data_IF_884106624376
#
_entry.id   IF_884106624376
#
_cell.length_a   1.000
_cell.length_b   1.000
_cell.length_c   1.000
_cell.angle_alpha   90.00
_cell.angle_beta   90.00
_cell.angle_gamma   90.00
#
_symmetry.space_group_name_H-M   'P 1'
#
loop_
_entity.id
_entity.type
_entity.pdbx_description
1 polymer ?
#
# COMPACT_ATOMS: atom_id res chain seq x y z
N UNK A 1 -4.20 5.95 -11.03
CA UNK A 1 -5.48 6.49 -11.43
C UNK A 1 -5.44 7.64 -10.62
N UNK A 2 -6.36 9.39 -11.05
CA UNK A 2 -6.07 10.32 -10.04
C UNK A 2 -6.77 10.31 -9.02
N UNK A 3 -6.10 9.84 -7.34
CA UNK A 3 -7.11 10.67 -6.42
C UNK A 3 -7.12 12.29 -6.20
N UNK A 4 -8.46 12.40 -6.02
CA UNK A 4 -7.87 14.05 -5.53
C UNK A 4 -7.60 14.21 -4.35
N UNK A 5 -7.49 15.52 -3.67
CA UNK A 5 -7.19 15.96 -2.43
C UNK A 5 -8.09 15.66 -1.24
N UNK A 6 -9.77 16.01 -1.55
CA UNK A 6 -10.20 15.54 -0.57
C UNK A 6 -10.56 13.79 -0.89
N UNK A 7 -10.15 12.91 -1.16
CA UNK A 7 -10.77 11.73 -1.43
C UNK A 7 -8.74 10.98 -0.61
N UNK A 8 -7.86 11.85 -1.01
CA UNK A 8 -6.53 11.25 -0.29
C UNK A 8 -6.81 11.73 1.53
N UNK A 9 -7.63 12.65 1.54
CA UNK A 9 -7.47 13.38 3.01
C UNK A 9 -8.27 11.83 4.20
N UNK A 10 -9.52 11.59 3.00
CA UNK A 10 -10.15 10.67 3.87
C UNK A 10 -9.77 9.32 4.08
N UNK A 11 -9.23 9.28 3.09
CA UNK A 11 -8.21 7.76 2.74
C UNK A 11 -7.63 7.27 3.90
N UNK A 12 -6.66 9.04 3.76
CA UNK A 12 -5.51 8.74 5.21
C UNK A 12 -6.18 8.57 6.64
N UNK A 13 -7.01 9.47 6.75
CA UNK A 13 -7.95 9.45 7.78
C UNK A 13 -8.65 8.20 8.38
N UNK A 14 -9.23 6.81 7.06
CA UNK A 14 -9.02 5.26 7.20
C UNK A 14 -8.09 4.99 7.79
N UNK A 15 -6.99 4.79 7.12
CA UNK A 15 -6.10 4.81 7.43
C UNK A 15 -5.39 4.45 8.73
N UNK A 16 -5.53 5.80 9.29
CA UNK A 16 -4.89 5.88 10.58
C UNK A 16 -5.45 4.91 11.86
N UNK A 17 -6.77 4.07 11.28
CA UNK A 17 -7.06 3.39 12.62
C UNK A 17 -7.01 1.79 11.98
N UNK A 18 -6.18 1.82 11.02
CA UNK A 18 -5.71 0.11 10.37
C UNK A 18 -5.13 -0.04 10.69
N UNK A 19 -4.89 -1.56 11.24
CA UNK A 19 -3.10 -2.05 11.46
C UNK A 19 -2.85 -2.59 9.95
N UNK A 20 -1.63 -2.23 9.66
CA UNK A 20 -0.53 -3.29 8.58
C UNK A 20 -0.98 -4.74 8.88
N UNK A 21 -1.34 -5.03 7.99
CA UNK A 21 -1.95 -6.66 7.49
C UNK A 21 -0.92 -7.24 6.30
N UNK A 22 -0.21 -6.20 5.63
CA UNK A 22 0.50 -7.02 5.08
C UNK A 22 2.17 -6.81 5.30
N UNK A 23 3.19 -7.29 5.44
CA UNK A 23 4.28 -6.90 5.52
C UNK A 23 5.33 -7.10 4.93
N UNK A 24 6.61 -6.34 4.24
CA UNK A 24 7.47 -6.72 3.41
C UNK A 24 8.94 -6.89 3.96
N UNK A 25 8.93 -8.12 3.77
CA UNK A 25 9.87 -8.61 4.09
C UNK A 25 12.08 -7.94 4.21
N UNK A 26 12.72 -8.60 4.66
CA UNK A 26 13.92 -8.09 3.85
C UNK A 26 14.06 -7.75 2.91
N UNK A 27 13.63 -9.62 2.13
CA UNK A 27 13.22 -10.25 0.39
C UNK A 27 13.35 -8.91 -0.11
N UNK A 28 11.94 -8.10 0.07
CA UNK A 28 11.58 -6.89 -0.53
C UNK A 28 10.73 -7.02 -1.30
N UNK A 29 10.02 -6.37 -2.50
CA UNK A 29 8.86 -7.43 -3.18
C UNK A 29 9.21 -8.61 -3.93
N UNK A 30 8.55 -9.16 -3.23
CA UNK A 30 8.39 -11.09 -3.79
C UNK A 30 7.14 -11.00 -4.36
N UNK A 31 6.96 -12.43 -4.73
CA UNK A 31 5.44 -12.49 -5.54
C UNK A 31 4.75 -13.09 -4.86
N UNK A 32 4.86 -13.59 -2.89
CA UNK A 32 3.92 -13.95 -2.09
C UNK A 32 3.69 -12.59 -1.55
N UNK A 33 4.18 -12.20 -1.32
CA UNK A 33 4.10 -10.14 -0.99
C UNK A 33 3.03 -9.46 -1.32
N UNK A 34 3.32 -9.68 -2.90
CA UNK A 34 2.06 -9.40 -3.86
C UNK A 34 0.89 -9.99 -3.67
N UNK A 35 0.97 -10.99 -3.95
CA UNK A 35 -0.07 -11.89 -3.65
C UNK A 35 -1.03 -11.69 -2.97
N UNK A 36 -0.23 -11.18 -1.29
CA UNK A 36 -0.66 -11.06 0.02
C UNK A 36 -1.72 -9.91 -0.50
N UNK A 37 -0.83 -8.91 -0.72
CA UNK A 37 -1.21 -7.58 -1.21
C UNK A 37 -2.57 -7.11 -1.63
N UNK A 38 -2.70 -8.34 -3.03
CA UNK A 38 -3.79 -8.65 -4.01
C UNK A 38 -5.08 -9.21 -3.13
N UNK A 39 -4.58 -10.47 -2.32
CA UNK A 39 -6.07 -10.81 -1.65
C UNK A 39 -6.16 -9.55 -0.28
N UNK A 40 -5.10 -8.94 -0.17
CA UNK A 40 -6.20 -8.00 0.94
C UNK A 40 -6.66 -6.70 0.30
N UNK A 41 -6.48 -6.72 -0.74
CA UNK A 41 -7.04 -5.61 -1.59
C UNK A 41 -8.11 -6.00 -2.17
N UNK A 42 -8.51 -7.39 -2.27
CA UNK A 42 -9.75 -8.09 -2.90
C UNK A 42 -10.71 -7.59 -2.18
N UNK A 43 -10.44 -7.87 -0.76
CA UNK A 43 -11.57 -8.03 0.78
C UNK A 43 -11.69 -6.46 1.30
N UNK A 44 -10.46 -5.69 0.63
CA UNK A 44 -10.63 -4.17 1.81
C UNK A 44 -9.79 -3.20 0.46
N UNK A 45 -10.85 -2.19 0.00
CA UNK A 45 -10.40 -1.31 -1.02
C UNK A 45 -9.38 -0.24 -0.61
N UNK A 46 -8.69 -0.67 1.16
CA UNK A 46 -7.82 -0.14 1.21
C UNK A 46 -7.01 -0.86 2.53
N UNK A 47 -5.85 -0.48 2.05
CA UNK A 47 -4.70 -2.10 2.85
C UNK A 47 -3.90 -0.72 3.69
N UNK A 48 -2.68 -0.89 4.24
CA UNK A 48 -1.71 -1.08 5.48
C UNK A 48 -0.71 -2.09 4.75
N UNK A 49 0.52 -1.67 4.40
CA UNK A 49 1.57 -2.42 4.12
C UNK A 49 3.20 -2.16 4.87
N UNK A 50 3.50 -2.92 5.74
CA UNK A 50 4.97 -2.95 6.42
C UNK A 50 5.70 -2.78 5.44
N UNK A 51 6.42 -1.75 5.36
CA UNK A 51 7.66 -1.38 4.83
C UNK A 51 8.95 -2.07 5.65
N UNK A 52 10.21 -2.78 4.79
CA UNK A 52 11.08 -2.74 5.52
C UNK A 52 12.43 -1.79 6.16
N UNK A 53 13.69 -2.33 6.43
CA UNK A 53 13.86 -1.00 7.43
C UNK A 53 14.99 -0.38 6.25
N UNK A 54 14.57 0.13 4.82
CA UNK A 54 15.25 0.57 3.56
C UNK A 54 14.86 2.55 3.59
N UNK A 55 15.94 2.76 2.72
CA UNK A 55 16.10 3.98 2.94
C UNK A 55 14.74 4.72 2.36
N UNK A 56 14.40 5.85 2.36
CA UNK A 56 13.13 6.39 2.17
C UNK A 56 13.43 6.09 0.33
N UNK A 57 13.77 6.80 -0.62
CA UNK A 57 13.79 6.20 -1.67
C UNK A 57 13.50 4.96 -2.04
N UNK A 58 13.96 3.76 -1.23
CA UNK A 58 13.93 2.31 -1.78
C UNK A 58 12.91 2.31 -1.23
N UNK A 59 12.07 2.59 -0.05
CA UNK A 59 10.75 2.32 0.08
C UNK A 59 9.93 3.02 -0.68
N UNK A 60 9.93 4.22 -1.02
CA UNK A 60 8.86 4.72 -2.08
C UNK A 60 8.76 3.78 -3.43
N UNK A 61 10.01 3.23 -3.83
CA UNK A 61 10.23 2.28 -4.87
C UNK A 61 9.51 1.12 -4.97
N UNK A 62 9.58 0.43 -3.50
CA UNK A 62 9.40 -1.07 -3.43
C UNK A 62 7.53 -0.31 -3.38
N UNK A 63 7.01 0.53 -2.57
CA UNK A 63 5.85 0.47 -2.65
C UNK A 63 5.28 0.90 -3.74
N UNK A 64 5.43 1.82 -4.99
CA UNK A 64 5.35 1.77 -6.22
C UNK A 64 5.53 0.23 -6.82
N UNK A 65 6.46 -0.26 -6.66
CA UNK A 65 6.49 -1.54 -7.34
C UNK A 65 5.30 -2.42 -7.01
N UNK A 66 4.66 -2.22 -5.94
CA UNK A 66 3.64 -2.95 -5.46
C UNK A 66 2.26 -2.73 -5.79
N UNK A 67 2.60 -1.70 -6.12
CA UNK A 67 1.32 -0.36 -6.74
C UNK A 67 0.79 -1.04 -8.05
N UNK A 68 2.15 -1.11 -8.46
CA UNK A 68 1.89 -1.05 -10.38
C UNK A 68 1.49 -2.77 -10.74
N UNK A 69 1.99 -3.87 -9.60
CA UNK A 69 1.68 -4.85 -10.07
C UNK A 69 0.71 -5.50 -8.94
N UNK A 70 -0.26 -4.63 -8.50
CA UNK A 70 -1.68 -5.29 -8.02
C UNK A 70 -2.25 -4.02 -8.33
N UNK A 71 -2.17 -3.17 -9.28
CA UNK A 71 -3.21 -2.28 -10.09
C UNK A 71 -3.78 -1.12 -9.23
N UNK A 72 -2.75 -0.64 -8.02
CA UNK A 72 -3.35 -0.19 -6.88
C UNK A 72 -2.65 1.21 -7.04
N UNK A 73 -3.16 2.06 -6.19
CA UNK A 73 -2.13 3.53 -6.18
C UNK A 73 -2.04 3.57 -4.32
N UNK A 74 -0.48 4.48 -4.31
CA UNK A 74 -0.22 4.88 -3.39
C UNK A 74 -0.75 5.78 -2.27
N UNK A 75 -1.44 5.84 -1.58
CA UNK A 75 -1.89 7.12 -0.88
C UNK A 75 -1.64 7.83 0.21
N UNK A 76 -0.40 7.06 0.88
CA UNK A 76 0.40 8.04 1.65
C UNK A 76 2.14 7.02 2.27
N UNK A 77 3.38 7.39 2.48
CA UNK A 77 3.76 6.22 3.30
C UNK A 77 4.77 7.74 4.24
N UNK A 78 4.35 6.61 5.70
CA UNK A 78 4.95 7.24 6.82
C UNK A 78 5.51 6.01 7.65
N UNK A 79 6.75 6.49 7.66
CA UNK A 79 8.05 5.94 8.33
C UNK A 79 8.74 4.75 7.55
N UNK A 80 7.28 3.43 8.08
CA UNK A 80 7.83 1.94 7.21
C UNK A 80 6.08 1.88 7.06
N UNK A 81 5.44 2.19 7.24
CA UNK A 81 4.17 2.03 6.61
C UNK A 81 3.63 2.89 5.30
N UNK A 82 3.16 1.79 4.35
CA UNK A 82 2.85 2.20 3.29
C UNK A 82 1.11 2.08 2.97
N UNK A 83 0.32 3.31 2.54
CA UNK A 83 -0.76 2.78 2.49
C UNK A 83 -1.12 3.17 1.30
N UNK A 84 -1.73 1.67 0.82
CA UNK A 84 -2.30 1.60 -0.27
C UNK A 84 -3.77 1.43 -0.96
N UNK A 85 -4.51 1.82 -1.69
CA UNK A 85 -5.84 1.80 -2.81
C UNK A 85 -6.19 1.33 -3.54
N UNK A 86 -7.12 0.88 -3.43
CA UNK A 86 -7.61 0.37 -5.07
C UNK A 86 -8.86 0.37 -5.11
N UNK A 87 -9.63 0.72 -5.49
CA UNK A 87 -11.02 0.74 -5.61
C UNK A 87 -11.41 -0.79 -6.59
N UNK A 88 -12.36 -1.61 -5.85
CA UNK A 88 -12.96 -2.72 -6.13
C UNK A 88 -13.58 -2.36 -7.56
N UNK A 89 -13.66 -3.66 -8.54
CA UNK A 89 -14.25 -2.81 -9.68
C UNK A 89 -16.06 -3.11 -9.17
N UNK A 90 -16.84 -2.47 -9.50
CA UNK A 90 -18.14 -3.23 -8.80
C UNK A 90 -18.88 -3.49 -10.63
#
# INVERSE_FOLDING_TARGET
MNLKGKELNRLRGLAHHLKPIVTVGIAGVTPAVANELETALANRELVKVRLPALPRPEKTKALQDLCDHTRSTPVQLIGRIGVVYRPLPS
#
